data_IF_834350191800
#
_entry.id   IF_834350191800
#
_cell.length_a   1.000
_cell.length_b   1.000
_cell.length_c   1.000
_cell.angle_alpha   90.00
_cell.angle_beta   90.00
_cell.angle_gamma   90.00
#
_symmetry.space_group_name_H-M   'P 1'
#
loop_
_entity.id
_entity.type
_entity.pdbx_description
1 polymer ?
#
# COMPACT_ATOMS: atom_id res chain seq x y z
N UNK A 1 19.49 -15.79 12.19
CA UNK A 1 18.43 -14.78 12.13
C UNK A 1 17.11 -15.08 12.51
N UNK A 2 17.15 -14.80 13.95
CA UNK A 2 15.44 -15.55 14.56
C UNK A 2 14.73 -14.52 14.25
N UNK A 3 13.34 -15.18 14.08
CA UNK A 3 12.26 -14.62 14.22
C UNK A 3 11.78 -13.03 15.06
N UNK A 4 11.78 -12.88 15.96
CA UNK A 4 11.75 -11.96 17.01
C UNK A 4 13.06 -10.83 16.71
N UNK A 5 14.04 -11.23 16.17
CA UNK A 5 14.81 -9.75 15.98
C UNK A 5 14.46 -9.04 14.54
N UNK A 6 13.52 -9.63 13.34
CA UNK A 6 13.16 -9.03 12.43
C UNK A 6 12.32 -8.45 12.55
N UNK A 7 11.42 -8.56 13.96
CA UNK A 7 10.13 -7.54 14.04
C UNK A 7 11.01 -5.95 14.07
N UNK A 8 11.72 -6.41 15.10
CA UNK A 8 12.01 -4.91 15.75
C UNK A 8 12.35 -4.16 14.28
N UNK A 9 13.25 -4.39 13.26
CA UNK A 9 13.35 -3.53 12.42
C UNK A 9 12.26 -3.01 11.40
N UNK A 10 10.87 -4.20 11.29
CA UNK A 10 9.81 -3.60 10.54
C UNK A 10 9.03 -2.81 11.34
N UNK A 11 8.98 -2.52 12.60
CA UNK A 11 8.08 -1.37 13.00
C UNK A 11 9.25 0.15 12.94
N UNK A 12 10.64 0.04 13.36
CA UNK A 12 11.17 1.30 13.35
C UNK A 12 11.17 1.81 11.97
N UNK A 13 11.47 0.84 10.95
CA UNK A 13 11.49 1.25 9.25
C UNK A 13 9.96 2.08 8.97
N UNK A 14 8.63 1.24 9.41
CA UNK A 14 7.47 2.27 9.15
C UNK A 14 7.33 3.33 10.55
N UNK A 15 8.07 3.55 11.36
CA UNK A 15 7.96 4.67 11.98
C UNK A 15 9.07 5.85 11.63
N UNK A 16 9.81 5.44 10.86
CA UNK A 16 10.65 6.54 9.80
C UNK A 16 10.12 6.51 8.88
N UNK A 17 9.70 5.43 8.03
CA UNK A 17 9.02 6.19 6.72
C UNK A 17 7.64 6.99 7.02
N UNK A 18 7.01 6.89 7.98
CA UNK A 18 5.72 7.50 8.75
C UNK A 18 6.26 9.19 8.35
N UNK A 19 7.53 9.34 9.68
CA UNK A 19 7.78 10.58 9.64
C UNK A 19 8.49 11.11 8.72
N UNK A 20 8.97 10.27 7.75
CA UNK A 20 9.52 10.91 6.43
C UNK A 20 8.55 11.18 5.36
N UNK A 21 7.55 10.77 5.57
CA UNK A 21 6.53 11.44 4.63
C UNK A 21 5.35 12.20 5.19
N UNK A 22 6.07 12.64 6.70
CA UNK A 22 4.68 14.02 6.75
C UNK A 22 3.67 12.57 7.28
N UNK A 23 3.35 11.80 7.88
CA UNK A 23 2.12 10.96 8.16
C UNK A 23 2.27 10.72 9.91
N UNK A 24 1.32 11.46 10.60
CA UNK A 24 1.00 11.82 11.96
C UNK A 24 0.17 11.77 12.48
N UNK A 25 -1.27 11.57 11.57
CA UNK A 25 -3.14 11.48 12.20
C UNK A 25 -3.33 10.77 11.51
N UNK A 26 -4.86 10.68 12.16
CA UNK A 26 -5.89 9.56 11.62
C UNK A 26 -6.74 11.00 10.91
N UNK A 27 -7.41 10.63 9.61
CA UNK A 27 -7.51 9.41 8.78
C UNK A 27 -6.64 9.57 7.89
N UNK A 28 -5.74 8.46 7.69
CA UNK A 28 -5.01 8.89 6.51
C UNK A 28 -5.96 8.59 5.28
N UNK A 29 -5.65 9.43 4.05
CA UNK A 29 -5.78 9.33 3.39
C UNK A 29 -4.93 8.26 2.16
N UNK A 30 -5.17 7.05 1.59
CA UNK A 30 -4.26 6.15 0.86
C UNK A 30 -4.50 6.48 -0.75
N UNK A 31 -5.40 7.04 -0.80
CA UNK A 31 -5.49 7.10 -2.65
C UNK A 31 -4.16 8.81 -2.59
N UNK A 32 -4.01 9.72 -2.23
CA UNK A 32 -3.26 10.84 -2.04
C UNK A 32 -2.09 10.59 -1.39
N UNK A 33 -1.36 8.72 -0.78
CA UNK A 33 -0.21 8.57 -0.18
C UNK A 33 0.40 7.60 -1.65
N UNK A 34 -0.69 7.10 -1.97
CA UNK A 34 -0.51 6.14 -3.43
C UNK A 34 0.24 7.18 -4.66
N UNK A 35 -0.52 8.18 -4.96
CA UNK A 35 -0.22 9.22 -5.91
C UNK A 35 1.31 9.76 -5.26
N UNK A 36 1.42 10.41 -4.45
CA UNK A 36 2.90 10.37 -4.15
C UNK A 36 3.66 9.70 -4.17
N UNK A 37 3.73 8.08 -4.42
CA UNK A 37 4.06 7.03 -4.56
C UNK A 37 4.68 6.53 -6.26
N UNK A 38 4.16 7.31 -7.14
CA UNK A 38 3.67 6.87 -8.13
C UNK A 38 2.96 5.46 -8.34
N UNK A 39 2.01 5.38 -7.51
CA UNK A 39 1.68 3.61 -7.61
C UNK A 39 -0.45 4.23 -8.17
N UNK A 40 -0.37 3.45 -8.96
CA UNK A 40 -1.44 3.51 -10.27
C UNK A 40 -3.14 3.15 -9.34
N UNK A 41 -3.58 3.85 -8.49
CA UNK A 41 -4.73 3.07 -7.92
C UNK A 41 -6.17 3.05 -8.79
N UNK A 42 -7.00 1.78 -8.77
CA UNK A 42 -7.81 1.53 -9.67
C UNK A 42 -9.04 0.90 -9.66
N UNK A 43 -10.27 1.21 -9.12
CA UNK A 43 -11.19 0.18 -9.03
C UNK A 43 -11.90 -0.64 -9.99
N UNK A 44 -11.27 -2.27 -9.50
CA UNK A 44 -11.50 -3.34 -10.50
C UNK A 44 -13.07 -3.17 -11.08
N UNK A 45 -12.89 -3.17 -12.70
CA UNK A 45 -14.43 -3.64 -13.15
C UNK A 45 -15.19 -4.55 -12.54
N UNK A 46 -16.26 -4.23 -12.60
CA UNK A 46 -17.59 -5.18 -11.88
C UNK A 46 -17.59 -6.15 -12.58
N UNK A 47 -16.78 -6.74 -13.77
CA UNK A 47 -17.02 -7.94 -14.76
C UNK A 47 -16.06 -8.97 -14.26
N UNK A 48 -15.55 -8.84 -13.15
CA UNK A 48 -14.68 -10.11 -12.86
C UNK A 48 -14.39 -10.61 -11.55
N UNK A 49 -15.25 -11.72 -10.55
CA UNK A 49 -15.47 -12.41 -9.69
C UNK A 49 -14.19 -12.61 -9.17
N UNK A 50 -13.61 -12.66 -7.84
CA UNK A 50 -12.85 -13.40 -7.05
C UNK A 50 -11.24 -12.80 -6.62
N UNK A 51 -11.21 -11.69 -6.54
CA UNK A 51 -10.50 -11.12 -5.84
C UNK A 51 -10.33 -9.83 -4.91
N UNK A 52 -10.18 -9.60 -4.08
CA UNK A 52 -10.77 -8.31 -3.04
C UNK A 52 -10.22 -6.87 -3.42
N UNK A 53 -8.24 -7.57 -3.64
CA UNK A 53 -8.03 -6.31 -4.48
C UNK A 53 -6.25 -7.40 -5.00
N UNK A 54 -5.69 -6.31 -5.47
CA UNK A 54 -4.01 -6.86 -5.98
C UNK A 54 -3.44 -5.73 -6.23
N UNK A 55 -1.56 -5.84 -5.68
CA UNK A 55 -0.70 -4.81 -5.99
C UNK A 55 -0.13 -5.50 -7.32
N UNK A 56 0.15 -4.88 -8.49
CA UNK A 56 0.75 -5.52 -10.25
C UNK A 56 2.02 -4.24 -9.92
N UNK A 57 3.38 -5.00 -10.66
CA UNK A 57 4.35 -4.16 -11.09
C UNK A 57 4.48 -4.64 -12.30
N UNK A 58 4.44 -3.78 -12.95
CA UNK A 58 5.40 -3.77 -14.46
C UNK A 58 6.67 -2.86 -14.17
N UNK A 59 7.54 -3.61 -14.64
CA UNK A 59 9.24 -2.81 -14.74
C UNK A 59 9.43 -2.45 -13.39
N UNK A 60 8.94 -0.63 -13.21
CA UNK A 60 9.71 -0.13 -11.93
C UNK A 60 8.53 0.54 -11.62
N UNK A 61 6.85 0.70 -12.49
CA UNK A 61 5.57 0.88 -12.33
C UNK A 61 4.91 0.22 -11.46
N UNK A 62 4.32 0.34 -10.17
CA UNK A 62 2.95 -0.36 -9.55
C UNK A 62 2.18 0.35 -9.93
N UNK A 63 1.23 -0.50 -9.52
CA UNK A 63 -0.67 -0.38 -9.46
C UNK A 63 -1.15 -1.00 -8.14
N UNK A 64 -2.23 -0.49 -7.88
CA UNK A 64 -3.34 -1.16 -6.87
C UNK A 64 -4.69 -1.35 -7.50
N UNK A 65 -4.93 -2.57 -7.88
CA UNK A 65 -6.45 -2.80 -7.86
C UNK A 65 -7.45 -3.04 -7.14
N UNK A 66 -8.34 -2.24 -6.57
CA UNK A 66 -9.49 -3.11 -5.60
C UNK A 66 -10.69 -3.43 -5.99
N UNK A 67 -11.36 -4.26 -5.11
CA UNK A 67 -13.14 -4.40 -5.72
C UNK A 67 -13.35 -3.41 -4.96
N UNK A 68 -14.71 -2.82 -5.58
CA UNK A 68 -15.57 -1.93 -5.20
C UNK A 68 -17.43 -2.79 -4.97
N UNK A 69 -17.08 -4.18 -5.19
CA UNK A 69 -17.93 -5.28 -4.86
C UNK A 69 -17.76 -6.19 -4.38
N UNK A 70 -17.99 -6.60 -2.95
CA UNK A 70 -17.44 -7.24 -1.73
C UNK A 70 -18.59 -8.01 -1.19
#
# INVERSE_FOLDING_TARGET
MNRAEQFFSVEQRAAVLLRDKGIFELPVDPFSIAESEDIAVKAKPDTTKGVSGMLMRDGNTFGIMYATDI
#
